data_IF_268284048015
#
_entry.id   IF_268284048015
#
_cell.length_a   1.000
_cell.length_b   1.000
_cell.length_c   1.000
_cell.angle_alpha   90.00
_cell.angle_beta   90.00
_cell.angle_gamma   90.00
#
_symmetry.space_group_name_H-M   'P 1'
#
loop_
_entity.id
_entity.type
_entity.pdbx_description
1 polymer ?
#
# COMPACT_ATOMS: atom_id res chain seq x y z
N UNK A 1 26.62 -19.04 -20.22
CA UNK A 1 25.85 -18.31 -20.17
C UNK A 1 24.48 -19.04 -18.54
N UNK A 2 24.43 -20.51 -18.86
CA UNK A 2 23.39 -20.62 -17.29
C UNK A 2 23.87 -20.62 -16.18
N UNK A 3 25.01 -20.61 -15.67
CA UNK A 3 25.48 -20.13 -14.41
C UNK A 3 24.68 -18.79 -14.19
N UNK A 4 25.63 -17.41 -14.58
CA UNK A 4 24.68 -16.31 -14.51
C UNK A 4 23.50 -16.14 -14.35
N UNK A 5 22.89 -16.78 -15.35
CA UNK A 5 21.36 -17.00 -15.07
C UNK A 5 20.36 -17.20 -13.83
N UNK A 6 20.98 -18.33 -13.55
CA UNK A 6 20.68 -19.22 -12.47
C UNK A 6 21.71 -17.86 -11.07
N UNK A 7 22.49 -17.62 -10.58
CA UNK A 7 22.61 -16.68 -9.96
C UNK A 7 21.82 -15.77 -9.82
N UNK A 8 21.38 -15.08 -10.88
CA UNK A 8 20.68 -13.49 -11.00
C UNK A 8 19.21 -14.04 -10.32
N UNK A 9 18.62 -15.49 -10.90
CA UNK A 9 17.42 -15.19 -10.64
C UNK A 9 17.33 -15.78 -9.04
N UNK A 10 18.41 -16.06 -8.40
CA UNK A 10 18.56 -16.27 -7.15
C UNK A 10 18.68 -15.32 -6.41
N UNK A 11 19.56 -14.39 -6.94
CA UNK A 11 19.20 -12.66 -6.33
C UNK A 11 18.24 -12.06 -6.16
N UNK A 12 16.94 -12.52 -7.24
CA UNK A 12 16.24 -11.64 -7.47
C UNK A 12 14.78 -12.52 -6.56
N UNK A 13 14.84 -13.78 -6.38
CA UNK A 13 13.90 -14.39 -5.36
C UNK A 13 13.87 -14.10 -3.92
N UNK A 14 15.73 -13.76 -3.75
CA UNK A 14 16.11 -13.45 -2.24
C UNK A 14 16.13 -11.82 -1.92
N UNK A 15 15.88 -11.27 -3.01
CA UNK A 15 15.54 -9.50 -2.77
C UNK A 15 13.95 -9.54 -3.10
N UNK A 16 12.99 -10.22 -2.91
CA UNK A 16 11.54 -10.52 -3.42
C UNK A 16 10.99 -10.68 -1.78
N UNK A 17 11.83 -10.54 -1.11
CA UNK A 17 10.44 -10.99 0.38
C UNK A 17 10.70 -10.27 1.72
N UNK A 18 10.88 -9.07 1.17
CA UNK A 18 11.12 -8.15 2.53
C UNK A 18 9.68 -6.76 1.77
N UNK A 19 8.84 -6.95 1.86
CA UNK A 19 7.81 -5.74 1.99
C UNK A 19 6.59 -5.81 3.25
N UNK A 20 8.08 -5.64 4.38
CA UNK A 20 7.86 -5.23 5.79
C UNK A 20 6.21 -4.58 5.31
N UNK A 21 5.02 -4.57 5.60
CA UNK A 21 3.95 -4.06 5.65
C UNK A 21 3.90 -3.04 7.07
N UNK A 22 4.16 -1.63 6.95
CA UNK A 22 4.71 -0.78 8.08
C UNK A 22 3.11 -0.56 8.68
N UNK A 23 3.09 -0.99 9.81
CA UNK A 23 1.97 -0.59 10.97
C UNK A 23 2.31 0.60 11.39
N UNK A 24 3.51 1.50 11.31
CA UNK A 24 3.80 2.68 11.81
C UNK A 24 3.21 4.06 11.01
N UNK A 25 2.21 4.14 11.19
CA UNK A 25 1.45 5.29 10.69
C UNK A 25 0.16 5.60 11.74
N UNK A 26 -0.31 7.02 11.29
CA UNK A 26 -1.11 7.61 11.64
C UNK A 26 -2.54 6.79 10.32
N UNK A 27 -3.28 5.93 11.26
CA UNK A 27 -4.72 5.59 11.63
C UNK A 27 -6.01 6.57 11.38
N UNK A 28 -7.07 6.76 11.04
CA UNK A 28 -8.55 7.22 11.07
C UNK A 28 -9.40 6.64 11.03
N UNK A 29 -10.16 6.58 11.72
CA UNK A 29 -11.33 5.41 12.09
C UNK A 29 -11.98 6.30 10.71
N UNK A 30 -13.02 5.33 9.91
CA UNK A 30 -14.11 5.54 9.10
C UNK A 30 -15.77 5.45 9.40
N UNK A 31 -15.88 5.53 10.55
CA UNK A 31 -17.14 5.53 11.66
C UNK A 31 -17.04 6.59 12.46
N UNK A 32 -18.27 7.04 11.95
CA UNK A 32 -18.86 8.19 11.82
C UNK A 32 -19.14 8.41 13.54
N UNK A 33 -19.39 7.54 14.18
CA UNK A 33 -19.38 7.13 15.89
C UNK A 33 -18.18 7.05 16.67
N UNK A 34 -17.01 7.08 16.32
CA UNK A 34 -16.24 5.88 16.90
C UNK A 34 -15.35 7.06 17.87
N UNK A 35 -15.63 6.06 19.42
CA UNK A 35 -14.75 7.07 20.43
C UNK A 35 -13.63 7.45 20.32
N UNK A 36 -12.72 7.02 19.49
CA UNK A 36 -11.63 7.84 19.08
C UNK A 36 -11.07 7.95 17.47
N UNK A 37 -11.21 9.18 16.92
CA UNK A 37 -10.54 9.58 15.35
C UNK A 37 -9.31 9.20 15.11
N UNK A 38 -8.33 8.99 15.78
CA UNK A 38 -7.22 8.85 14.93
C UNK A 38 -6.07 7.41 16.19
N UNK A 39 -5.54 6.44 15.22
CA UNK A 39 -4.58 6.02 16.27
C UNK A 39 -2.81 5.71 15.74
N UNK A 40 -2.15 6.72 16.28
CA UNK A 40 -0.76 6.90 15.73
C UNK A 40 -0.22 5.59 16.20
N UNK A 41 0.83 4.98 15.42
CA UNK A 41 1.60 4.02 15.41
C UNK A 41 3.24 4.29 15.31
N UNK A 42 3.75 4.53 16.30
CA UNK A 42 5.25 5.25 15.96
C UNK A 42 6.29 4.72 17.17
N UNK A 43 7.41 3.93 16.43
CA UNK A 43 8.67 3.24 16.97
C UNK A 43 8.12 2.46 17.94
N UNK A 44 7.21 2.11 18.20
CA UNK A 44 7.12 1.11 19.58
C UNK A 44 5.99 1.11 20.23
N UNK A 45 5.43 3.14 20.09
CA UNK A 45 4.37 3.68 20.96
C UNK A 45 3.37 3.71 19.98
N UNK A 46 1.68 3.53 20.46
CA UNK A 46 0.42 3.71 19.68
C UNK A 46 -0.13 4.84 20.56
N UNK A 47 -0.93 5.82 20.20
CA UNK A 47 -1.76 7.26 20.68
C UNK A 47 -2.93 6.94 20.32
N UNK A 48 -4.11 6.89 20.78
CA UNK A 48 -5.29 6.67 20.11
C UNK A 48 -5.68 8.43 20.73
N UNK A 49 -6.53 9.03 19.55
CA UNK A 49 -6.38 10.50 19.45
C UNK A 49 -7.94 11.11 19.65
N UNK A 50 -8.62 11.56 20.53
CA UNK A 50 -9.98 11.58 20.49
C UNK A 50 -9.97 13.31 20.64
N UNK A 51 -11.24 14.04 20.11
CA UNK A 51 -11.73 15.21 20.07
C UNK A 51 -12.36 15.54 21.51
N UNK A 52 -13.27 14.57 22.11
CA UNK A 52 -13.87 14.65 23.30
C UNK A 52 -13.67 13.98 24.14
N UNK A 53 -12.66 13.14 24.39
CA UNK A 53 -11.81 12.05 25.37
C UNK A 53 -10.52 12.37 25.68
N UNK A 54 -9.85 12.17 26.71
CA UNK A 54 -8.59 11.94 26.64
C UNK A 54 -7.99 11.11 25.80
N UNK A 55 -6.58 11.41 25.40
CA UNK A 55 -6.00 10.70 24.49
C UNK A 55 -5.61 9.32 25.12
N UNK A 56 -5.73 7.76 24.54
CA UNK A 56 -5.09 6.96 25.59
C UNK A 56 -3.77 6.46 24.22
N UNK A 57 -2.45 6.26 25.22
CA UNK A 57 -1.49 5.93 25.13
C UNK A 57 -0.88 4.66 25.79
N UNK A 58 0.49 4.35 25.40
CA UNK A 58 1.18 3.43 25.29
C UNK A 58 2.56 2.45 24.43
N UNK A 59 2.57 1.60 24.36
CA UNK A 59 3.21 0.80 23.89
C UNK A 59 2.64 -0.55 23.48
N UNK A 60 3.21 -0.53 21.58
CA UNK A 60 2.61 -1.67 21.15
C UNK A 60 3.24 -2.73 20.85
N UNK A 61 2.97 -3.98 20.87
CA UNK A 61 3.66 -5.19 19.68
C UNK A 61 2.81 -5.66 19.21
N UNK A 62 3.57 -5.63 17.45
CA UNK A 62 2.50 -6.31 16.17
C UNK A 62 3.77 -7.92 15.75
N UNK A 63 3.01 -8.78 15.93
CA UNK A 63 3.89 -9.98 15.51
C UNK A 63 3.01 -11.01 15.19
N UNK A 64 2.67 -11.93 13.59
CA UNK A 64 2.02 -12.88 13.07
C UNK A 64 0.19 -12.66 13.74
N UNK A 65 0.37 -11.08 12.74
CA UNK A 65 -1.67 -10.69 13.23
C UNK A 65 -2.07 -10.63 14.79
N UNK A 66 -0.85 -10.89 15.67
CA UNK A 66 -1.43 -10.51 17.02
C UNK A 66 -0.87 -9.13 17.38
N UNK A 67 -2.21 -7.88 17.81
CA UNK A 67 -1.80 -6.84 18.09
C UNK A 67 -2.32 -6.58 19.52
N UNK A 68 -0.73 -6.60 20.48
CA UNK A 68 -0.93 -6.22 21.78
C UNK A 68 -0.49 -4.68 22.38
N UNK A 69 -1.68 -4.05 22.56
CA UNK A 69 -1.31 -2.96 23.55
C UNK A 69 -1.18 -2.58 24.75
N UNK A 70 -0.09 -2.43 25.22
CA UNK A 70 0.10 -2.05 26.90
C UNK A 70 -0.37 -0.72 27.10
N UNK A 71 -1.80 -0.42 27.72
CA UNK A 71 -2.04 1.00 28.01
C UNK A 71 -1.10 1.32 29.10
N UNK A 72 -0.68 2.96 29.41
CA UNK A 72 -0.18 3.67 29.92
C UNK A 72 -1.75 4.28 31.12
N UNK A 73 -2.54 3.28 31.59
CA UNK A 73 -3.51 3.70 32.61
C UNK A 73 -2.68 3.54 34.09
N UNK A 74 -4.12 3.83 34.61
CA UNK A 74 -3.46 3.64 36.28
C UNK A 74 -3.99 2.01 36.56
N UNK A 75 -3.85 1.05 35.54
CA UNK A 75 -3.86 -0.10 35.90
C UNK A 75 -3.29 -0.99 35.08
N UNK A 76 -2.60 -0.41 34.26
CA UNK A 76 -1.65 -0.68 33.32
C UNK A 76 -2.20 -2.04 32.28
N UNK A 77 -3.40 -1.42 31.98
CA UNK A 77 -4.28 -2.79 31.58
C UNK A 77 -3.45 -2.93 30.01
N UNK A 78 -3.90 -4.21 29.60
CA UNK A 78 -3.25 -5.34 28.39
C UNK A 78 -4.63 -5.37 27.04
N UNK A 79 -4.68 -5.19 26.58
CA UNK A 79 -5.44 -5.08 25.33
C UNK A 79 -4.80 -6.04 23.97
N UNK A 80 -5.80 -6.95 23.81
CA UNK A 80 -5.30 -7.77 22.63
C UNK A 80 -5.83 -8.17 21.45
N UNK A 81 -5.47 -7.79 19.98
CA UNK A 81 -6.44 -8.18 19.24
C UNK A 81 -5.30 -9.02 17.90
N UNK A 82 -6.63 -9.17 16.46
CA UNK A 82 -6.09 -10.40 15.91
C UNK A 82 -6.20 -8.99 14.17
N UNK A 83 -4.99 -8.90 13.92
CA UNK A 83 -4.95 -8.15 12.80
C UNK A 83 -5.51 -9.07 11.67
N UNK A 84 -6.80 -8.68 10.98
CA UNK A 84 -7.22 -9.27 9.92
C UNK A 84 -7.06 -8.61 8.68
N UNK A 85 -7.05 -7.65 8.51
CA UNK A 85 -6.32 -7.15 6.84
C UNK A 85 -5.30 -5.90 7.74
N UNK A 86 -4.11 -5.29 7.15
CA UNK A 86 -2.97 -4.50 7.11
C UNK A 86 -2.62 -4.57 5.17
N UNK A 87 -2.52 -3.20 5.31
CA UNK A 87 -2.54 -2.84 3.03
C UNK A 87 -1.86 -1.88 4.04
N UNK A 88 -1.52 -1.16 2.79
CA UNK A 88 -0.49 0.03 2.53
C UNK A 88 -1.64 1.54 3.34
N UNK A 89 -3.07 1.06 2.62
CA UNK A 89 -4.42 2.34 3.09
C UNK A 89 -4.87 1.49 4.19
N UNK A 90 -5.43 0.26 4.56
CA UNK A 90 -6.24 -0.28 5.53
C UNK A 90 -5.96 -1.03 6.51
N UNK A 91 -6.36 -0.88 7.50
CA UNK A 91 -5.80 -1.79 8.73
C UNK A 91 -7.12 -2.11 9.50
N UNK A 92 -7.42 -3.45 9.61
CA UNK A 92 -8.38 -4.15 10.48
C UNK A 92 -8.21 -4.67 11.34
N UNK A 93 -8.61 -4.95 12.35
CA UNK A 93 -8.41 -5.34 13.25
C UNK A 93 -9.74 -6.17 14.28
N UNK A 94 -9.47 -6.57 15.42
CA UNK A 94 -10.85 -7.28 15.95
C UNK A 94 -10.01 -7.70 17.29
N UNK A 95 -11.33 -7.60 18.71
CA UNK A 95 -10.86 -8.40 19.88
C UNK A 95 -11.78 -8.86 20.09
N UNK A 96 -11.89 -9.24 21.18
CA UNK A 96 -13.02 -10.12 21.90
C UNK A 96 -14.76 -9.32 21.50
N UNK A 97 -14.78 -8.16 21.88
CA UNK A 97 -16.08 -7.41 21.69
C UNK A 97 -15.50 -6.02 20.65
N UNK A 98 -14.89 -5.90 20.20
CA UNK A 98 -15.00 -4.20 19.10
C UNK A 98 -13.93 -4.95 17.80
N UNK A 99 -14.67 -4.35 16.91
CA UNK A 99 -14.17 -4.72 15.72
C UNK A 99 -13.59 -2.96 15.34
N UNK A 100 -12.08 -3.13 14.69
CA UNK A 100 -12.01 -1.26 14.04
C UNK A 100 -11.22 -1.50 12.70
N UNK A 101 -12.52 -0.52 12.08
CA UNK A 101 -12.11 -0.77 10.38
C UNK A 101 -11.25 1.08 10.07
N UNK A 102 -9.76 0.74 10.06
CA UNK A 102 -9.07 2.45 9.95
C UNK A 102 -8.72 2.57 8.41
N UNK A 103 -8.67 3.85 7.95
CA UNK A 103 -7.47 3.92 6.77
C UNK A 103 -6.51 4.92 7.31
N UNK A 104 -5.21 4.61 6.07
CA UNK A 104 -4.47 5.53 6.48
C UNK A 104 -4.79 6.69 6.61
N UNK A 105 -4.83 7.80 7.43
CA UNK A 105 -3.75 9.25 7.43
C UNK A 105 -3.38 9.65 6.17
N UNK A 106 -3.74 10.35 5.59
CA UNK A 106 -3.16 11.14 4.24
C UNK A 106 -2.29 11.85 5.00
N UNK A 107 -0.64 11.81 4.67
CA UNK A 107 0.07 12.59 5.53
C UNK A 107 0.08 13.84 4.43
N UNK A 108 -0.92 14.60 4.84
CA UNK A 108 -0.92 16.32 4.12
C UNK A 108 0.51 16.81 3.75
N UNK A 109 1.20 16.55 3.20
CA UNK A 109 2.65 17.59 3.24
C UNK A 109 1.49 18.94 3.02
N UNK A 110 1.90 20.01 4.02
CA UNK A 110 1.08 21.25 3.76
C UNK A 110 0.21 21.71 2.65
N UNK A 111 -0.82 22.00 2.87
CA UNK A 111 -1.77 22.79 2.31
C UNK A 111 -3.06 22.93 3.05
N UNK A 112 -3.29 24.30 3.57
CA UNK A 112 -4.65 25.09 3.93
C UNK A 112 -6.10 24.30 3.36
N UNK A 113 -7.14 23.74 4.18
CA UNK A 113 -8.40 23.24 4.62
C UNK A 113 -9.45 23.77 2.96
N UNK A 114 -9.97 22.63 2.90
CA UNK A 114 -11.56 22.91 2.11
C UNK A 114 -12.26 21.99 2.60
N UNK A 115 -13.48 22.33 2.90
CA UNK A 115 -14.74 21.39 3.37
C UNK A 115 -14.91 20.55 2.45
N UNK A 116 -15.81 19.89 3.70
CA UNK A 116 -16.35 18.16 3.56
C UNK A 116 -17.67 18.57 2.58
N UNK A 117 -17.14 17.59 1.19
CA UNK A 117 -18.66 17.14 0.97
C UNK A 117 -18.76 15.60 0.71
N UNK A 118 -19.11 15.34 1.12
CA UNK A 118 -19.71 13.61 1.02
C UNK A 118 -20.03 13.52 -0.47
N UNK A 119 -18.70 12.99 -0.89
CA UNK A 119 -18.67 12.33 -2.35
C UNK A 119 -18.28 10.90 -2.58
N UNK A 120 -18.51 9.95 -2.56
CA UNK A 120 -18.19 8.39 -2.96
C UNK A 120 -16.87 9.01 -3.53
N UNK A 121 -15.80 8.72 -2.99
CA UNK A 121 -14.73 8.84 -4.17
C UNK A 121 -14.26 7.57 -4.87
N UNK A 122 -14.47 8.30 -6.16
CA UNK A 122 -14.13 7.05 -6.91
C UNK A 122 -12.57 6.33 -6.66
N UNK A 123 -12.55 5.15 -6.90
CA UNK A 123 -11.08 4.19 -6.53
C UNK A 123 -9.96 5.45 -7.01
N UNK A 124 -8.80 5.83 -6.18
CA UNK A 124 -7.73 6.33 -6.49
C UNK A 124 -7.55 6.68 -8.09
N UNK A 125 -7.44 7.70 -8.42
CA UNK A 125 -7.38 7.40 -10.00
C UNK A 125 -6.14 7.48 -10.14
N UNK A 126 -5.43 7.28 -11.73
CA UNK A 126 -4.16 7.13 -11.51
C UNK A 126 -3.36 8.51 -11.22
N UNK A 127 -2.55 8.41 -10.69
CA UNK A 127 -1.40 9.49 -10.28
C UNK A 127 -0.52 9.26 -10.55
N UNK A 128 0.62 10.24 -10.54
CA UNK A 128 2.08 10.43 -10.94
C UNK A 128 2.86 9.91 -10.24
N UNK A 129 2.52 9.05 -9.13
CA UNK A 129 3.56 8.41 -8.86
C UNK A 129 2.89 6.25 -9.11
N UNK A 130 2.02 6.13 -9.49
CA UNK A 130 0.94 4.93 -10.05
C UNK A 130 1.94 4.83 -11.97
N UNK A 131 1.94 6.19 -12.60
CA UNK A 131 2.59 6.35 -14.01
C UNK A 131 3.68 5.98 -13.88
N UNK A 132 4.85 6.48 -13.20
CA UNK A 132 6.07 6.41 -12.90
C UNK A 132 6.45 5.00 -12.47
N UNK A 133 5.69 4.25 -11.21
CA UNK A 133 6.29 3.01 -10.87
C UNK A 133 6.16 2.03 -12.36
N UNK A 134 4.78 2.53 -12.88
CA UNK A 134 4.03 1.24 -14.29
C UNK A 134 5.25 2.02 -15.62
N UNK A 135 6.23 2.79 -15.75
CA UNK A 135 6.89 2.91 -16.82
C UNK A 135 8.61 2.66 -16.12
N UNK A 136 8.76 2.83 -14.56
CA UNK A 136 9.93 1.96 -14.15
C UNK A 136 10.04 0.19 -14.38
N UNK A 137 8.91 0.08 -14.43
CA UNK A 137 8.91 -1.70 -14.00
C UNK A 137 8.72 -2.24 -15.79
N UNK A 138 8.14 -1.75 -16.96
CA UNK A 138 8.48 -1.46 -18.20
C UNK A 138 10.09 -1.67 -18.46
N UNK A 139 10.93 -0.04 -18.09
CA UNK A 139 11.88 -0.19 -18.44
C UNK A 139 13.02 -1.25 -17.54
N UNK A 140 12.62 -1.66 -16.50
CA UNK A 140 13.27 -2.90 -15.86
C UNK A 140 13.53 -4.28 -16.62
N UNK A 141 11.76 -4.54 -17.36
CA UNK A 141 11.53 -5.52 -17.97
C UNK A 141 12.47 -5.25 -19.22
N UNK A 142 12.07 -4.19 -20.26
CA UNK A 142 13.10 -4.09 -21.34
C UNK A 142 14.84 -4.56 -20.84
N UNK A 143 15.35 -3.93 -19.95
CA UNK A 143 16.65 -4.07 -19.38
C UNK A 143 17.23 -5.60 -19.08
N UNK A 144 16.01 -6.27 -18.27
CA UNK A 144 16.44 -7.42 -18.44
C UNK A 144 16.11 -8.44 -19.58
N UNK A 145 15.13 -7.89 -20.78
CA UNK A 145 15.08 -8.98 -21.58
C UNK A 145 16.27 -8.54 -22.75
N UNK A 146 16.97 -7.38 -22.64
CA UNK A 146 18.14 -6.97 -22.97
C UNK A 146 19.27 -7.45 -22.32
N UNK A 147 19.44 -7.85 -21.21
CA UNK A 147 20.40 -8.46 -20.59
C UNK A 147 20.47 -9.96 -20.82
N UNK A 148 19.11 -10.77 -21.39
CA UNK A 148 19.28 -11.93 -21.38
C UNK A 148 18.93 -12.57 -23.28
N UNK A 149 19.48 -11.40 -23.40
CA UNK A 149 19.72 -11.57 -25.30
C UNK A 149 20.84 -11.94 -25.45
N UNK A 150 20.88 -12.88 -26.57
CA UNK A 150 21.81 -13.63 -26.87
C UNK A 150 22.29 -13.38 -28.16
N UNK A 151 21.52 -12.19 -28.74
CA UNK A 151 22.56 -11.29 -29.59
C UNK A 151 21.81 -9.68 -29.76
N UNK A 152 22.50 -8.87 -28.85
CA UNK A 152 22.14 -7.86 -28.08
C UNK A 152 22.41 -6.82 -29.29
N UNK A 153 23.21 -6.82 -30.41
CA UNK A 153 23.15 -6.19 -31.44
C UNK A 153 22.25 -6.24 -32.52
N UNK A 154 21.22 -7.21 -32.68
CA UNK A 154 20.66 -7.31 -33.76
C UNK A 154 19.13 -7.38 -33.01
N UNK A 155 18.73 -6.66 -32.11
CA UNK A 155 17.55 -6.09 -31.39
C UNK A 155 17.32 -5.11 -32.16
N UNK A 156 15.83 -5.25 -33.26
CA UNK A 156 15.09 -4.20 -33.19
C UNK A 156 14.29 -3.23 -32.78
N UNK A 157 14.90 -2.35 -32.55
CA UNK A 157 14.65 -1.56 -31.61
C UNK A 157 13.16 -1.04 -32.03
N UNK A 158 12.77 -0.89 -33.83
CA UNK A 158 11.43 -0.31 -34.09
C UNK A 158 10.95 -1.29 -33.43
N UNK A 159 10.88 -2.68 -33.65
CA UNK A 159 9.79 -3.32 -33.67
C UNK A 159 9.51 -3.43 -32.40
N UNK A 160 10.29 -2.97 -30.73
CA UNK A 160 10.34 -3.03 -29.59
C UNK A 160 9.63 -2.10 -29.51
N UNK A 161 9.61 -0.81 -30.06
CA UNK A 161 8.77 0.42 -30.06
C UNK A 161 7.64 0.25 -30.48
N UNK A 162 7.40 -0.54 -31.66
CA UNK A 162 5.98 -0.41 -31.86
C UNK A 162 4.66 -1.68 -31.24
N UNK A 163 5.75 -2.70 -30.49
CA UNK A 163 5.20 -3.26 -29.47
C UNK A 163 4.64 -2.56 -27.99
N UNK A 164 5.41 -1.50 -27.87
CA UNK A 164 5.25 -0.84 -26.73
C UNK A 164 4.06 0.22 -26.49
N UNK A 165 4.03 0.79 -27.96
CA UNK A 165 2.82 1.79 -28.74
C UNK A 165 1.92 1.50 -28.59
N UNK A 166 1.94 -0.30 -28.80
CA UNK A 166 0.73 -1.32 -29.02
C UNK A 166 -0.32 -1.43 -27.99
N UNK A 167 0.72 -1.63 -26.57
CA UNK A 167 0.06 -1.73 -25.30
C UNK A 167 -0.27 -0.69 -24.96
N UNK A 168 0.44 0.06 -24.94
CA UNK A 168 -0.54 1.43 -24.53
C UNK A 168 -1.85 1.89 -25.36
N UNK A 169 -1.79 1.76 -26.07
CA UNK A 169 -3.05 1.66 -27.22
C UNK A 169 -4.21 0.80 -26.89
N UNK A 170 -4.29 -0.42 -26.82
CA UNK A 170 -4.76 -1.36 -26.06
C UNK A 170 -5.14 -1.17 -24.74
N UNK A 171 -4.40 -0.64 -23.96
CA UNK A 171 -4.39 -0.28 -22.80
C UNK A 171 -5.41 0.71 -22.55
N UNK A 172 -5.16 1.97 -23.00
CA UNK A 172 -6.19 3.01 -23.32
C UNK A 172 -7.81 2.49 -23.88
N UNK A 173 -7.68 1.93 -24.70
CA UNK A 173 -8.81 1.25 -25.54
C UNK A 173 -9.58 0.72 -24.63
N UNK A 174 -8.90 -0.62 -23.68
CA UNK A 174 -9.94 -1.47 -22.89
C UNK A 174 -10.19 -0.75 -21.66
N UNK A 175 -9.62 0.60 -21.20
CA UNK A 175 -10.43 1.30 -20.20
C UNK A 175 -11.24 2.46 -20.69
N UNK A 176 -10.97 2.67 -21.58
CA UNK A 176 -12.44 3.49 -21.98
C UNK A 176 -14.01 3.26 -22.93
N UNK A 177 -13.28 2.37 -23.49
CA UNK A 177 -14.42 1.86 -24.33
C UNK A 177 -15.30 0.83 -23.68
N UNK A 178 -16.39 1.26 -22.67
CA UNK A 178 -17.56 1.05 -22.43
C UNK A 178 -18.16 -0.66 -22.13
N UNK A 179 -18.44 -1.52 -23.65
CA UNK A 179 -18.42 -2.04 -23.88
C UNK A 179 -17.39 -3.17 -23.83
N UNK A 180 -16.29 -3.30 -23.42
CA UNK A 180 -15.28 -3.57 -23.08
C UNK A 180 -14.67 -3.66 -21.88
N UNK A 181 -15.25 -2.77 -20.85
CA UNK A 181 -15.30 -3.29 -19.62
C UNK A 181 -16.77 -3.66 -18.73
N UNK A 182 -17.37 -3.89 -19.15
CA UNK A 182 -18.87 -5.14 -19.39
C UNK A 182 -18.12 -6.40 -19.63
N UNK A 183 -17.58 -7.07 -20.40
CA UNK A 183 -17.09 -8.02 -20.54
C UNK A 183 -15.66 -8.40 -19.85
N UNK A 184 -14.68 -7.73 -19.28
CA UNK A 184 -13.29 -7.88 -18.41
C UNK A 184 -13.38 -7.11 -17.09
#
# INVERSE_FOLDING_TARGET
MNQFFKAFLAIFIGLSSITAQELEKTWESTASESTYKTLEFKKGEFNFSSNSVNSIKGDYMYQNNLLVLYHNDSLNSIKRYKITELTDSTLVFSGKEMHFNLVAAEEEAIVTPVSTIDEIIPNQGFSFTSLWRGILGMVTLIFIAFLFSSNRKAINWKTVGVGLVFQLVIAIGVLKVDFVKTVF
#
